data_IF_946320707506
#
_entry.id   IF_946320707506
#
_cell.length_a   1.000
_cell.length_b   1.000
_cell.length_c   1.000
_cell.angle_alpha   90.00
_cell.angle_beta   90.00
_cell.angle_gamma   90.00
#
_symmetry.space_group_name_H-M   'P 1'
#
loop_
_entity.id
_entity.type
_entity.pdbx_description
1 polymer ?
#
# COMPACT_ATOMS: atom_id res chain seq x y z
N UNK A 1 19.65 -34.27 -35.77
CA UNK A 1 18.62 -33.78 -33.85
C UNK A 1 18.66 -32.63 -33.82
N UNK A 2 17.88 -31.77 -34.18
CA UNK A 2 17.63 -30.56 -34.05
C UNK A 2 16.67 -30.24 -32.69
N UNK A 3 16.73 -28.98 -32.47
CA UNK A 3 16.05 -28.59 -30.96
C UNK A 3 14.30 -28.38 -31.30
N UNK A 4 13.55 -29.22 -30.96
CA UNK A 4 11.90 -29.01 -31.71
C UNK A 4 11.32 -28.75 -29.91
N UNK A 5 12.22 -28.05 -28.93
CA UNK A 5 11.30 -27.45 -27.61
C UNK A 5 11.19 -25.98 -27.37
N UNK A 6 11.47 -24.87 -28.34
CA UNK A 6 10.93 -23.31 -28.14
C UNK A 6 9.49 -23.37 -28.94
N UNK A 7 9.51 -24.18 -30.07
CA UNK A 7 8.05 -23.86 -30.92
C UNK A 7 7.34 -24.07 -30.23
N UNK A 8 7.12 -25.47 -29.55
CA UNK A 8 5.79 -26.22 -28.85
C UNK A 8 5.32 -25.63 -27.56
N UNK A 9 5.76 -24.56 -26.94
CA UNK A 9 5.75 -23.61 -26.03
C UNK A 9 4.87 -22.85 -26.15
N UNK A 10 4.95 -22.05 -27.60
CA UNK A 10 4.15 -21.08 -28.20
C UNK A 10 2.62 -21.52 -28.26
N UNK A 11 2.35 -22.31 -28.93
CA UNK A 11 1.19 -22.76 -29.40
C UNK A 11 -0.03 -23.44 -27.73
N UNK A 12 0.50 -23.47 -26.76
CA UNK A 12 -0.47 -24.09 -25.97
C UNK A 12 -1.05 -22.40 -24.87
N UNK A 13 -0.39 -21.54 -25.53
CA UNK A 13 -0.57 -20.37 -24.52
C UNK A 13 -2.36 -19.36 -25.07
N UNK A 14 -2.82 -19.40 -24.42
CA UNK A 14 -3.82 -18.93 -24.63
C UNK A 14 -3.89 -17.69 -24.65
N UNK A 15 -4.74 -17.51 -26.14
CA UNK A 15 -4.50 -15.97 -27.16
C UNK A 15 -4.47 -14.91 -26.01
N UNK A 16 -4.95 -14.93 -24.90
CA UNK A 16 -4.87 -13.93 -24.11
C UNK A 16 -3.28 -13.68 -23.15
N UNK A 17 -2.90 -14.40 -23.35
CA UNK A 17 -1.15 -14.39 -22.73
C UNK A 17 -0.07 -13.99 -23.78
N UNK A 18 -0.54 -14.05 -25.16
CA UNK A 18 0.31 -13.99 -25.97
C UNK A 18 0.33 -12.16 -26.27
N UNK A 19 -1.51 -11.85 -26.28
CA UNK A 19 -1.27 -10.29 -26.51
C UNK A 19 -1.15 -9.66 -25.03
N UNK A 20 -1.18 -10.00 -24.07
CA UNK A 20 -0.20 -9.13 -22.84
C UNK A 20 0.98 -9.27 -22.92
N UNK A 21 1.56 -10.45 -23.02
CA UNK A 21 2.84 -10.66 -23.35
C UNK A 21 3.36 -9.48 -24.70
N UNK A 22 3.18 -9.32 -25.97
CA UNK A 22 3.00 -8.38 -26.72
C UNK A 22 3.04 -6.78 -26.40
N UNK A 23 1.68 -6.59 -25.25
CA UNK A 23 2.02 -5.29 -24.95
C UNK A 23 2.65 -4.77 -23.81
N UNK A 24 3.29 -6.07 -23.22
CA UNK A 24 4.14 -5.71 -22.16
C UNK A 24 5.65 -5.42 -23.09
N UNK A 25 6.19 -6.00 -24.13
CA UNK A 25 7.09 -5.66 -24.92
C UNK A 25 6.83 -3.88 -25.61
N UNK A 26 5.47 -4.11 -26.02
CA UNK A 26 5.29 -2.50 -26.24
C UNK A 26 5.62 -1.68 -25.34
N UNK A 27 5.10 -1.42 -24.53
CA UNK A 27 5.44 -0.81 -23.08
C UNK A 27 7.01 -0.53 -22.95
N UNK A 28 7.48 -1.62 -22.77
CA UNK A 28 8.91 -1.53 -22.28
C UNK A 28 9.86 -0.77 -24.02
N UNK A 29 9.51 -0.98 -24.89
CA UNK A 29 10.05 -0.27 -26.50
C UNK A 29 9.73 1.27 -25.78
N UNK A 30 8.42 1.65 -25.76
CA UNK A 30 7.87 2.98 -25.40
C UNK A 30 8.83 3.40 -24.15
N UNK A 31 8.81 2.80 -22.83
CA UNK A 31 9.71 3.07 -21.56
C UNK A 31 11.32 4.14 -22.16
N UNK A 32 11.65 2.83 -23.13
CA UNK A 32 13.11 3.06 -23.54
C UNK A 32 13.15 4.38 -24.22
N UNK A 33 12.33 4.30 -25.40
CA UNK A 33 11.96 5.46 -26.40
C UNK A 33 11.97 6.92 -25.39
N UNK A 34 10.98 6.92 -24.75
CA UNK A 34 10.49 7.87 -23.46
C UNK A 34 11.92 8.21 -22.87
N UNK A 35 13.05 7.47 -22.05
CA UNK A 35 13.99 7.88 -21.40
C UNK A 35 14.76 8.80 -22.14
N UNK A 36 15.14 8.73 -23.27
CA UNK A 36 15.94 9.68 -24.19
C UNK A 36 14.80 10.87 -24.74
N UNK A 37 13.89 10.96 -25.54
CA UNK A 37 13.57 11.81 -26.14
C UNK A 37 12.78 12.30 -25.10
N UNK A 38 12.20 12.34 -23.59
CA UNK A 38 11.46 12.91 -22.80
C UNK A 38 12.31 13.78 -21.49
N UNK A 39 13.60 13.41 -21.73
CA UNK A 39 14.40 13.74 -20.69
C UNK A 39 14.65 15.04 -19.95
N UNK A 40 13.85 16.51 -20.98
CA UNK A 40 13.31 17.44 -20.31
C UNK A 40 12.60 17.30 -19.53
N UNK A 41 11.52 16.46 -19.76
CA UNK A 41 10.24 16.34 -19.29
C UNK A 41 10.69 15.84 -17.72
N UNK A 42 11.70 14.83 -17.79
CA UNK A 42 11.85 13.74 -16.40
C UNK A 42 12.64 14.60 -15.91
N UNK A 43 13.45 15.55 -15.64
CA UNK A 43 14.28 16.69 -15.08
C UNK A 43 13.36 17.41 -14.33
N UNK A 44 12.01 18.04 -14.87
CA UNK A 44 11.04 18.63 -14.07
C UNK A 44 10.51 17.99 -13.17
N UNK A 45 10.38 19.02 -11.90
CA UNK A 45 9.68 18.69 -10.70
C UNK A 45 7.93 18.66 -11.38
N UNK A 46 7.30 17.19 -11.14
CA UNK A 46 6.03 17.42 -11.43
C UNK A 46 5.66 17.53 -9.78
N UNK A 47 5.90 16.53 -9.43
CA UNK A 47 5.11 16.46 -8.13
C UNK A 47 5.81 16.91 -6.70
N UNK A 48 5.32 18.34 -6.25
CA UNK A 48 5.87 18.82 -4.89
C UNK A 48 6.24 17.98 -4.21
N UNK A 49 5.24 17.27 -3.44
CA UNK A 49 5.23 16.07 -2.42
C UNK A 49 5.07 14.89 -2.65
N UNK A 50 5.28 13.70 -2.76
CA UNK A 50 5.25 12.23 -3.14
C UNK A 50 5.40 11.24 -1.76
N UNK A 51 4.39 10.92 -1.63
CA UNK A 51 4.14 9.91 0.11
C UNK A 51 3.77 8.32 -0.57
N UNK A 52 4.96 7.49 -0.81
CA UNK A 52 4.34 5.93 -0.87
C UNK A 52 4.32 5.61 0.79
N UNK A 53 2.91 4.44 0.41
CA UNK A 53 2.08 4.33 1.84
C UNK A 53 2.59 2.40 1.84
N UNK A 54 2.97 1.81 2.55
CA UNK A 54 2.59 0.44 2.64
C UNK A 54 1.79 0.25 4.15
N UNK A 55 1.39 -0.83 3.93
CA UNK A 55 1.19 -1.76 5.15
C UNK A 55 -0.05 -2.75 4.52
N UNK A 56 -0.07 -3.28 5.63
CA UNK A 56 -1.10 -4.98 5.17
C UNK A 56 -2.43 -4.51 5.31
N UNK A 57 -2.90 -5.17 4.23
CA UNK A 57 -4.72 -5.44 4.15
C UNK A 57 -5.24 -4.65 5.87
N UNK A 58 -5.77 -4.34 5.67
CA UNK A 58 -7.11 -3.98 7.31
C UNK A 58 -6.04 -3.41 8.38
N UNK A 59 -4.74 -3.12 7.81
CA UNK A 59 -3.65 -2.48 9.07
C UNK A 59 -4.54 -1.03 9.30
N UNK A 60 -5.45 -0.32 8.65
CA UNK A 60 -5.77 0.59 8.46
C UNK A 60 -5.47 1.60 7.32
N UNK A 61 -4.71 1.41 6.45
CA UNK A 61 -4.43 2.26 5.30
C UNK A 61 -5.39 3.26 4.87
N UNK A 62 -6.92 2.76 4.56
CA UNK A 62 -7.64 3.47 4.00
C UNK A 62 -7.93 4.72 4.95
N UNK A 63 -8.15 4.84 6.19
CA UNK A 63 -8.35 5.59 7.09
C UNK A 63 -6.86 7.08 7.37
N UNK A 64 -5.91 6.06 7.47
CA UNK A 64 -4.85 6.90 7.64
C UNK A 64 -4.46 7.96 6.10
N UNK A 65 -4.61 7.35 4.94
CA UNK A 65 -4.65 7.84 3.30
C UNK A 65 -5.53 9.00 3.58
N UNK A 66 -6.69 8.78 4.00
CA UNK A 66 -7.98 9.67 3.78
C UNK A 66 -7.60 10.72 4.77
N UNK A 67 -7.32 10.77 6.15
CA UNK A 67 -6.93 11.85 7.03
C UNK A 67 -5.13 12.61 6.45
N UNK A 68 -4.42 11.74 5.46
CA UNK A 68 -3.25 12.59 5.06
C UNK A 68 -3.78 13.56 3.54
N UNK A 69 -4.67 12.82 2.82
CA UNK A 69 -5.13 13.35 2.11
C UNK A 69 -6.25 14.77 2.22
N UNK A 70 -6.96 14.70 3.46
CA UNK A 70 -7.33 15.91 3.75
C UNK A 70 -6.39 16.93 4.77
N UNK A 71 -5.04 16.46 4.96
CA UNK A 71 -4.07 17.51 5.71
C UNK A 71 -3.30 18.19 4.45
N UNK A 72 -3.57 18.05 3.41
CA UNK A 72 -3.25 18.46 2.02
C UNK A 72 -3.98 19.51 1.19
N UNK A 73 -3.23 20.87 0.80
CA UNK A 73 -4.00 22.08 0.07
C UNK A 73 -3.64 21.51 -1.56
N UNK A 74 -4.35 21.66 -2.39
CA UNK A 74 -3.97 21.96 -3.49
C UNK A 74 -4.32 20.67 -4.36
N UNK A 75 -3.72 20.38 -5.46
CA UNK A 75 -4.43 18.57 -6.23
C UNK A 75 -3.43 18.19 -5.71
N UNK A 76 -3.91 17.34 -5.30
CA UNK A 76 -3.49 15.88 -4.71
C UNK A 76 -4.31 14.74 -5.48
N UNK A 77 -3.27 13.88 -5.77
CA UNK A 77 -3.40 12.36 -6.91
C UNK A 77 -3.42 11.33 -5.99
N UNK A 78 -4.22 10.83 -5.42
CA UNK A 78 -3.94 9.19 -5.19
C UNK A 78 -4.49 7.92 -5.88
N UNK A 79 -3.51 7.44 -5.84
CA UNK A 79 -3.70 6.05 -6.42
C UNK A 79 -3.78 4.78 -5.54
N UNK A 80 -4.30 4.17 -5.05
CA UNK A 80 -4.63 2.92 -4.19
C UNK A 80 -4.60 2.06 -4.80
N UNK A 81 -3.22 1.39 -3.68
CA UNK A 81 -2.87 -0.39 -3.77
C UNK A 81 -2.43 -0.98 -5.32
N UNK A 82 -1.63 -0.05 -5.94
CA UNK A 82 -0.51 -0.53 -7.07
C UNK A 82 -0.31 -1.32 -7.28
N UNK A 83 0.28 -2.06 -8.36
CA UNK A 83 1.38 -3.33 -9.06
C UNK A 83 2.58 -2.35 -8.58
N UNK A 84 3.36 -3.38 -7.67
CA UNK A 84 4.90 -3.15 -7.65
C UNK A 84 5.59 -3.47 -9.32
N UNK A 85 6.72 -2.52 -9.57
CA UNK A 85 7.62 -2.72 -10.55
C UNK A 85 6.48 -2.69 -11.95
N UNK A 86 5.53 -1.64 -11.76
CA UNK A 86 4.64 -1.28 -13.27
C UNK A 86 4.53 0.01 -12.86
N UNK A 87 3.86 0.41 -14.28
CA UNK A 87 3.81 1.38 -14.22
C UNK A 87 2.06 2.10 -13.69
N UNK A 88 1.87 2.78 -12.86
CA UNK A 88 0.28 2.92 -12.43
C UNK A 88 -0.61 3.34 -13.27
N UNK A 89 0.13 4.15 -14.16
CA UNK A 89 -1.28 4.83 -14.81
C UNK A 89 -1.35 3.92 -16.04
N UNK A 90 -0.72 2.86 -16.65
CA UNK A 90 -1.29 2.13 -17.37
C UNK A 90 -1.98 1.14 -17.08
N UNK A 91 -1.74 0.64 -15.79
CA UNK A 91 -2.57 -0.51 -14.98
C UNK A 91 -4.07 -0.05 -14.93
N UNK A 92 -4.09 2.05 -14.50
CA UNK A 92 -5.60 2.24 -14.62
C UNK A 92 -6.37 2.36 -15.54
N UNK A 93 -5.59 3.03 -16.88
CA UNK A 93 -6.29 2.85 -18.12
C UNK A 93 -6.81 1.76 -18.93
N UNK A 94 -5.71 0.54 -18.54
CA UNK A 94 -5.94 -0.71 -19.05
C UNK A 94 -7.41 -1.24 -18.19
N UNK A 95 -7.43 -1.30 -17.29
CA UNK A 95 -8.83 -1.51 -16.36
C UNK A 95 -9.96 -0.63 -16.59
N UNK A 96 -9.79 0.52 -17.24
CA UNK A 96 -10.86 1.34 -17.75
C UNK A 96 -11.41 0.76 -19.00
N UNK A 97 -10.48 0.58 -20.09
CA UNK A 97 -10.35 -0.20 -21.05
C UNK A 97 -11.41 -1.30 -20.86
N UNK A 98 -10.93 -2.33 -20.24
CA UNK A 98 -11.71 -3.98 -19.66
C UNK A 98 -13.03 -3.63 -19.46
N UNK A 99 -13.55 -2.37 -18.23
CA UNK A 99 -14.72 -2.54 -17.89
C UNK A 99 -15.55 -1.23 -18.92
N UNK A 100 -15.06 -1.19 -19.89
CA UNK A 100 -15.96 -0.26 -20.85
C UNK A 100 -16.44 0.78 -20.17
N UNK A 101 -15.50 1.69 -19.65
CA UNK A 101 -15.89 3.02 -19.13
C UNK A 101 -14.37 4.21 -19.92
N UNK A 102 -15.39 5.04 -20.14
CA UNK A 102 -14.25 5.90 -21.46
C UNK A 102 -13.63 7.01 -20.64
N UNK A 103 -14.27 7.03 -19.51
CA UNK A 103 -14.45 8.51 -18.29
C UNK A 103 -13.14 8.54 -17.59
N UNK A 104 -11.98 9.74 -18.13
CA UNK A 104 -10.58 9.37 -17.62
C UNK A 104 -9.48 9.09 -18.39
N UNK A 105 -9.71 7.92 -19.54
CA UNK A 105 -9.08 6.93 -20.24
C UNK A 105 -7.93 8.00 -20.41
N UNK A 106 -8.70 9.08 -21.71
CA UNK A 106 -7.45 9.91 -22.43
C UNK A 106 -6.52 10.45 -21.25
N UNK A 107 -6.48 11.06 -20.19
CA UNK A 107 -6.13 11.74 -19.02
C UNK A 107 -4.56 10.24 -18.64
N UNK A 108 -5.47 9.36 -17.99
CA UNK A 108 -4.55 7.96 -17.91
C UNK A 108 -3.66 7.59 -19.11
N UNK A 109 -3.41 7.60 -20.17
CA UNK A 109 -3.08 7.64 -21.08
C UNK A 109 -1.82 8.30 -21.31
N UNK A 110 -2.59 9.74 -21.43
CA UNK A 110 -1.49 10.59 -21.11
C UNK A 110 -0.04 10.70 -19.92
N UNK A 111 -0.89 10.68 -18.43
CA UNK A 111 0.42 10.12 -17.52
C UNK A 111 1.10 8.93 -17.61
N UNK A 112 0.44 7.72 -18.30
CA UNK A 112 0.73 6.42 -18.69
C UNK A 112 2.30 6.82 -19.51
N UNK A 113 2.38 7.61 -20.75
CA UNK A 113 3.43 8.38 -21.68
C UNK A 113 4.11 9.38 -20.93
N UNK A 114 4.04 10.24 -20.00
CA UNK A 114 4.98 10.89 -19.08
C UNK A 114 3.95 12.34 -19.69
N UNK A 115 3.52 12.83 -19.79
CA UNK A 115 2.40 14.01 -19.73
C UNK A 115 1.61 14.26 -18.32
N UNK A 116 3.00 14.19 -17.89
CA UNK A 116 2.34 14.38 -16.41
C UNK A 116 1.53 15.29 -15.93
N UNK A 117 0.21 15.48 -15.22
CA UNK A 117 -0.38 16.99 -14.60
C UNK A 117 0.53 17.17 -13.32
N UNK A 118 1.16 18.73 -13.36
CA UNK A 118 1.66 18.79 -11.82
C UNK A 118 0.92 18.67 -10.86
N UNK A 119 1.21 18.31 -9.42
CA UNK A 119 0.60 18.10 -8.24
C UNK A 119 0.91 18.60 -7.42
N UNK A 120 0.32 19.09 -5.86
CA UNK A 120 1.05 19.25 -5.27
C UNK A 120 0.96 17.83 -4.17
N UNK A 121 0.66 16.94 -4.40
CA UNK A 121 0.84 15.63 -3.85
C UNK A 121 0.16 15.06 -4.46
N UNK A 122 1.32 13.44 -4.47
CA UNK A 122 1.17 12.76 -5.36
C UNK A 122 0.95 12.04 -3.95
N UNK A 123 -0.16 10.84 -3.75
CA UNK A 123 -0.27 9.68 -2.60
C UNK A 123 -0.52 7.84 -3.33
N UNK A 124 0.69 7.31 -3.18
CA UNK A 124 0.34 5.85 -3.93
C UNK A 124 0.24 5.06 -2.47
N UNK A 125 -0.39 3.57 -2.68
CA UNK A 125 -0.02 2.35 -1.38
C UNK A 125 0.04 1.29 -1.97
N UNK A 126 0.98 0.68 -1.34
CA UNK A 126 0.83 -0.46 -1.28
C UNK A 126 0.13 -1.68 -0.49
N UNK A 127 -0.09 -2.74 -1.09
CA UNK A 127 -1.13 -3.76 0.60
C UNK A 127 -0.43 -4.95 0.25
N UNK A 128 -0.02 -5.30 0.74
CA UNK A 128 0.48 -7.27 1.20
C UNK A 128 1.71 -7.48 0.44
N UNK A 129 2.39 -6.90 -0.26
CA UNK A 129 3.75 -6.96 -1.07
C UNK A 129 4.50 -7.19 -0.33
N UNK A 130 5.74 -7.59 -0.23
CA UNK A 130 7.14 -7.53 0.48
C UNK A 130 8.08 -6.79 0.24
N UNK A 131 8.64 -5.48 1.27
CA UNK A 131 9.59 -4.40 1.17
C UNK A 131 10.65 -4.79 0.24
N UNK A 132 10.92 -6.16 -0.13
CA UNK A 132 12.29 -6.19 -1.31
C UNK A 132 11.32 -6.00 -2.91
N UNK A 133 10.25 -6.18 -3.06
CA UNK A 133 9.40 -6.09 -4.18
C UNK A 133 8.74 -4.77 -4.34
N UNK A 134 8.54 -4.01 -3.40
CA UNK A 134 8.26 -2.20 -2.83
C UNK A 134 9.18 -1.23 -3.63
N UNK A 135 10.30 -1.65 -2.92
CA UNK A 135 11.71 -1.17 -3.19
C UNK A 135 12.67 -1.86 -4.05
N UNK A 136 12.22 -2.47 -4.85
CA UNK A 136 13.05 -2.76 -6.10
C UNK A 136 14.09 -1.89 -6.54
N UNK A 137 15.08 -1.87 -6.97
CA UNK A 137 16.58 -1.10 -6.71
C UNK A 137 16.39 -0.73 -8.73
N UNK A 138 15.84 -1.92 -9.09
CA UNK A 138 15.56 -1.72 -10.99
C UNK A 138 14.41 -0.80 -10.91
N UNK A 139 13.60 -1.29 -9.95
CA UNK A 139 12.24 0.45 -10.23
C UNK A 139 12.79 1.52 -10.18
N UNK A 140 13.11 1.51 -8.95
CA UNK A 140 13.52 3.12 -8.17
C UNK A 140 14.24 3.70 -9.18
N UNK A 141 14.97 3.01 -10.13
CA UNK A 141 15.85 3.81 -11.12
C UNK A 141 14.96 4.45 -11.77
N UNK A 142 13.96 3.59 -12.59
CA UNK A 142 12.85 4.21 -13.51
C UNK A 142 11.77 4.79 -12.76
N UNK A 143 11.92 5.10 -11.53
CA UNK A 143 10.87 5.91 -10.92
C UNK A 143 10.30 7.00 -11.31
N UNK A 144 10.92 7.89 -11.68
CA UNK A 144 10.73 9.62 -12.57
C UNK A 144 10.35 8.92 -13.75
N UNK A 145 10.37 7.86 -14.87
CA UNK A 145 9.78 7.78 -15.97
C UNK A 145 8.05 6.87 -15.54
N UNK A 146 7.96 6.97 -14.25
CA UNK A 146 6.15 6.24 -14.34
C UNK A 146 5.81 6.97 -13.22
N UNK A 147 6.16 7.43 -12.17
CA UNK A 147 5.49 8.88 -11.28
C UNK A 147 6.02 10.18 -12.02
N UNK A 148 6.64 10.49 -12.56
CA UNK A 148 7.16 12.09 -12.51
C UNK A 148 7.88 12.22 -11.33
N UNK A 149 9.27 13.14 -11.52
CA UNK A 149 9.89 13.74 -10.56
C UNK A 149 9.19 14.38 -9.75
N UNK A 150 9.83 14.04 -7.97
CA UNK A 150 9.35 14.86 -6.67
C UNK A 150 10.31 15.61 -6.51
N UNK A 151 9.63 16.79 -5.99
CA UNK A 151 10.36 17.68 -4.87
C UNK A 151 11.14 16.75 -3.81
N UNK A 152 10.01 16.66 -3.04
CA UNK A 152 9.99 15.77 -1.08
C UNK A 152 9.42 14.67 -1.86
N UNK A 153 9.83 13.56 -1.30
CA UNK A 153 9.54 12.03 -1.21
C UNK A 153 9.17 11.26 -0.01
N UNK A 154 8.40 10.81 0.54
CA UNK A 154 8.38 10.11 1.77
C UNK A 154 7.89 8.93 1.71
N UNK A 155 8.24 7.99 2.53
CA UNK A 155 8.05 6.32 2.75
C UNK A 155 7.19 6.15 4.34
N UNK A 156 5.78 6.03 4.20
CA UNK A 156 5.56 6.15 5.39
C UNK A 156 4.95 4.30 4.81
N UNK A 157 5.18 3.93 6.69
CA UNK A 157 4.91 1.99 6.97
C UNK A 157 3.97 2.66 7.98
N UNK A 158 2.68 1.57 7.69
CA UNK A 158 1.51 1.67 8.86
C UNK A 158 1.67 0.43 9.65
N UNK A 159 1.87 0.23 10.99
CA UNK A 159 1.82 -0.91 11.16
C UNK A 159 0.40 -0.63 12.63
N UNK A 160 -0.45 -2.18 12.22
CA UNK A 160 -1.74 -2.08 13.35
C UNK A 160 -1.32 -3.67 14.19
N UNK A 161 -1.55 -3.55 15.64
CA UNK A 161 -1.30 -4.67 16.53
C UNK A 161 -1.90 -6.06 15.91
N UNK A 162 -1.10 -6.82 16.02
CA UNK A 162 -1.53 -8.29 14.69
C UNK A 162 -2.45 -8.98 15.50
N UNK A 163 -2.99 -8.78 16.43
CA UNK A 163 -4.14 -9.36 17.07
C UNK A 163 -5.16 -8.58 16.39
N UNK A 164 -5.88 -7.24 16.41
CA UNK A 164 -6.62 -6.49 15.82
C UNK A 164 -6.71 -6.75 14.31
N UNK A 165 -5.17 -6.87 13.74
CA UNK A 165 -4.95 -7.05 12.25
C UNK A 165 -5.82 -8.17 11.43
N UNK A 166 -4.98 -9.46 12.58
CA UNK A 166 -5.45 -10.65 12.33
C UNK A 166 -7.16 -11.13 11.86
N UNK A 167 -7.56 -10.72 13.66
CA UNK A 167 -9.23 -10.80 13.95
C UNK A 167 -9.97 -10.23 12.12
N UNK A 168 -9.38 -9.33 11.61
CA UNK A 168 -9.55 -8.62 10.87
C UNK A 168 -9.53 -9.21 9.61
N UNK A 169 -8.50 -9.61 9.14
CA UNK A 169 -8.61 -10.55 8.31
C UNK A 169 -8.89 -11.73 7.82
N UNK A 170 -9.29 -12.45 8.91
CA UNK A 170 -9.79 -13.83 9.01
C UNK A 170 -11.48 -13.38 8.87
N UNK A 171 -11.78 -12.39 9.58
CA UNK A 171 -13.13 -12.21 9.32
C UNK A 171 -13.65 -11.88 7.99
N UNK A 172 -12.89 -11.42 7.40
CA UNK A 172 -12.89 -10.60 5.86
C UNK A 172 -12.31 -11.99 4.91
N UNK A 173 -11.81 -12.65 4.97
CA UNK A 173 -11.01 -14.00 4.44
C UNK A 173 -9.98 -13.48 3.68
N UNK A 174 -9.23 -13.22 4.23
CA UNK A 174 -7.94 -11.88 3.89
C UNK A 174 -7.05 -12.05 4.20
N UNK A 175 -6.32 -13.36 4.15
CA UNK A 175 -5.15 -13.69 4.81
C UNK A 175 -3.82 -13.95 3.54
N UNK A 176 -4.66 -14.26 2.46
CA UNK A 176 -3.30 -13.86 1.49
C UNK A 176 -2.67 -12.99 1.05
N UNK A 177 -1.26 -13.16 1.05
CA UNK A 177 -0.81 -11.94 0.84
C UNK A 177 0.06 -11.97 -0.46
N UNK A 178 0.61 -10.78 -1.59
CA UNK A 178 1.05 -10.49 -2.67
C UNK A 178 2.32 -11.28 -3.21
N UNK A 179 2.94 -11.52 -1.66
CA UNK A 179 4.29 -12.28 -1.78
C UNK A 179 4.30 -14.12 -1.67
N UNK A 180 4.27 -14.57 -2.90
CA UNK A 180 3.56 -15.85 -2.91
C UNK A 180 4.50 -17.10 -2.01
N UNK A 181 5.58 -16.49 -1.08
CA UNK A 181 6.25 -17.08 0.03
C UNK A 181 6.48 -16.55 1.22
N UNK A 182 5.35 -16.10 1.82
CA UNK A 182 4.69 -15.72 2.59
C UNK A 182 3.27 -15.72 2.76
N UNK A 183 3.25 -15.77 4.54
CA UNK A 183 2.31 -15.62 5.28
C UNK A 183 1.67 -14.18 5.41
N UNK A 184 0.38 -13.79 6.01
CA UNK A 184 0.44 -12.18 7.04
C UNK A 184 1.47 -11.93 8.03
N UNK A 185 1.75 -12.68 8.89
CA UNK A 185 2.74 -13.12 9.72
C UNK A 185 3.69 -12.74 9.15
N UNK A 186 4.53 -13.27 7.95
CA UNK A 186 5.99 -12.99 8.12
C UNK A 186 5.86 -11.96 7.23
N UNK A 187 5.36 -11.39 6.62
CA UNK A 187 4.73 -10.05 5.71
C UNK A 187 4.61 -8.73 7.26
N UNK A 188 3.98 -9.39 8.33
CA UNK A 188 4.00 -8.53 9.34
C UNK A 188 5.28 -7.94 10.33
N UNK A 189 5.88 -9.13 9.91
CA UNK A 189 7.25 -8.81 10.95
C UNK A 189 8.41 -8.98 9.99
N UNK A 190 7.96 -8.74 8.96
CA UNK A 190 9.37 -8.01 7.54
C UNK A 190 8.77 -6.22 7.64
N UNK A 191 7.59 -6.06 7.85
CA UNK A 191 7.02 -4.60 8.16
C UNK A 191 8.02 -3.78 9.28
N UNK A 192 7.66 -4.89 10.48
CA UNK A 192 7.95 -4.67 12.24
C UNK A 192 9.35 -4.23 11.80
N UNK A 193 10.06 -5.17 11.26
CA UNK A 193 11.53 -4.77 11.25
C UNK A 193 12.17 -3.55 10.91
N UNK A 194 11.80 -3.04 9.06
CA UNK A 194 11.68 -1.75 8.78
C UNK A 194 11.01 -0.80 9.56
N UNK A 195 9.99 -1.46 10.74
CA UNK A 195 9.74 -0.08 11.16
C UNK A 195 10.94 0.46 12.52
N UNK A 196 10.67 -0.72 12.98
CA UNK A 196 12.38 -0.70 13.66
C UNK A 196 13.34 -0.09 13.34
N UNK A 197 13.69 -0.05 12.07
CA UNK A 197 14.90 0.56 11.40
C UNK A 197 16.41 -0.74 11.59
N UNK A 198 15.70 -1.97 11.71
CA UNK A 198 16.69 -3.50 11.42
C UNK A 198 16.91 -3.45 10.40
N UNK A 199 15.81 -2.98 9.17
CA UNK A 199 16.29 -2.23 8.07
C UNK A 199 16.23 -1.55 7.40
N UNK A 200 16.55 -1.50 6.12
CA UNK A 200 16.51 0.09 5.37
C UNK A 200 16.23 0.16 4.00
N UNK A 201 15.26 -0.72 3.77
CA UNK A 201 14.38 -0.75 2.63
C UNK A 201 13.57 1.00 1.99
N UNK A 202 12.95 1.13 2.68
CA UNK A 202 12.45 2.41 2.56
C UNK A 202 13.44 3.92 2.72
N UNK A 203 13.65 4.25 2.05
CA UNK A 203 15.13 5.73 2.20
C UNK A 203 14.81 6.84 2.05
N UNK A 204 13.30 7.12 1.81
CA UNK A 204 13.20 8.52 1.61
C UNK A 204 12.28 9.04 2.56
N UNK A 205 12.83 9.86 3.71
CA UNK A 205 12.29 10.40 4.79
C UNK A 205 11.13 9.56 5.31
N UNK A 206 11.57 8.32 6.00
CA UNK A 206 11.13 7.66 6.47
C UNK A 206 10.02 8.27 7.72
N UNK A 207 8.53 7.66 7.67
CA UNK A 207 7.41 7.82 8.61
C UNK A 207 7.08 6.75 9.22
N UNK A 208 7.38 6.29 10.23
CA UNK A 208 6.68 4.96 10.64
C UNK A 208 5.10 5.34 11.72
N UNK A 209 3.84 4.52 11.35
CA UNK A 209 2.52 4.91 11.83
C UNK A 209 2.26 3.37 12.97
N UNK A 210 2.16 4.14 13.93
CA UNK A 210 1.39 3.46 15.34
C UNK A 210 -0.33 3.62 14.79
N UNK A 211 -0.82 2.37 14.38
CA UNK A 211 -2.44 2.87 14.14
C UNK A 211 -3.02 2.98 15.59
N UNK A 212 -2.78 2.32 16.36
CA UNK A 212 -3.57 2.34 17.72
C UNK A 212 -3.28 3.51 18.57
N UNK A 213 -1.78 4.28 18.44
CA UNK A 213 -1.55 5.71 18.65
C UNK A 213 -2.22 6.51 17.84
N UNK A 214 -2.39 6.39 16.43
CA UNK A 214 -3.05 7.33 15.19
C UNK A 214 -4.45 7.42 16.01
N UNK A 215 -5.02 6.42 15.82
CA UNK A 215 -6.66 6.20 16.56
C UNK A 215 -7.00 6.78 17.76
N UNK A 216 -5.94 6.80 19.05
CA UNK A 216 -6.30 7.53 20.11
C UNK A 216 -5.89 8.60 20.37
N UNK A 217 -4.49 8.82 19.97
CA UNK A 217 -3.76 10.01 20.60
C UNK A 217 -3.70 11.13 19.22
N UNK A 218 -4.54 12.42 19.33
CA UNK A 218 -4.22 13.95 18.78
C UNK A 218 -3.11 14.27 18.50
N UNK A 219 -2.35 14.16 20.19
CA UNK A 219 -0.59 14.58 19.45
C UNK A 219 0.15 13.65 18.75
N UNK A 220 -0.19 12.54 18.82
CA UNK A 220 0.52 11.55 17.55
C UNK A 220 0.28 12.12 16.60
N UNK A 221 -0.87 12.35 16.13
CA UNK A 221 -1.09 13.11 15.05
C UNK A 221 -0.89 13.96 14.11
N UNK A 222 -0.35 14.78 15.51
CA UNK A 222 -0.13 16.00 15.43
C UNK A 222 1.61 15.91 14.94
N UNK A 223 2.24 14.94 15.83
CA UNK A 223 3.36 14.71 15.57
C UNK A 223 4.06 13.93 13.88
N UNK A 224 2.71 13.37 13.76
CA UNK A 224 2.85 12.64 12.03
C UNK A 224 2.88 13.53 10.78
N UNK A 225 1.87 14.70 11.37
CA UNK A 225 1.37 15.54 10.38
C UNK A 225 2.69 16.46 10.29
N UNK A 226 3.50 17.13 11.18
CA UNK A 226 4.87 17.69 11.25
C UNK A 226 6.08 16.59 10.72
N UNK A 227 6.09 15.69 10.87
CA UNK A 227 6.88 14.66 10.00
C UNK A 227 6.70 14.19 8.48
N UNK A 228 5.70 14.88 7.90
CA UNK A 228 5.04 14.53 6.95
C UNK A 228 5.02 15.90 5.90
N UNK A 229 5.38 17.04 6.93
CA UNK A 229 5.47 18.44 6.54
C UNK A 229 3.65 18.97 6.13
N UNK A 230 3.09 18.12 6.92
CA UNK A 230 1.59 18.58 6.45
C UNK A 230 0.93 19.26 6.98
N UNK A 231 -0.11 20.30 7.12
CA UNK A 231 -1.10 21.26 7.49
C UNK A 231 -1.87 20.51 8.81
N UNK A 232 -1.99 20.81 9.55
CA UNK A 232 -3.01 19.86 10.89
C UNK A 232 -3.87 20.25 11.35
N UNK A 233 -5.20 19.96 10.65
CA UNK A 233 -6.58 19.97 10.62
C UNK A 233 -7.46 19.38 11.49
N UNK A 234 -6.51 17.77 11.50
CA UNK A 234 -7.83 16.92 11.97
C UNK A 234 -8.78 16.47 10.80
N UNK A 235 -8.82 16.79 10.06
CA UNK A 235 -9.96 16.31 9.10
C UNK A 235 -10.21 15.29 8.44
N UNK A 236 -10.58 14.36 8.13
CA UNK A 236 -11.00 12.94 8.09
C UNK A 236 -10.09 12.08 8.57
N UNK A 237 -10.45 12.39 10.20
CA UNK A 237 -10.14 11.22 11.28
C UNK A 237 -11.54 10.30 11.20
N UNK A 238 -12.50 11.11 11.23
CA UNK A 238 -13.55 10.76 11.75
C UNK A 238 -14.58 10.09 9.95
N UNK A 239 -13.88 10.07 9.00
CA UNK A 239 -14.36 9.34 7.84
C UNK A 239 -14.19 7.89 7.69
N UNK A 240 -15.05 6.82 7.82
CA UNK A 240 -14.99 5.74 7.20
C UNK A 240 -14.89 5.58 5.36
N UNK A 241 -13.91 5.11 4.68
CA UNK A 241 -13.42 4.64 3.32
C UNK A 241 -14.23 4.09 3.02
N UNK A 242 -15.12 4.74 2.02
CA UNK A 242 -15.84 3.84 1.01
C UNK A 242 -15.59 2.56 -0.32
N UNK A 243 -13.73 2.81 -0.09
CA UNK A 243 -13.23 2.16 -0.69
C UNK A 243 -12.31 1.13 0.04
N UNK A 244 -12.11 -0.03 0.07
CA UNK A 244 -11.45 -1.58 1.45
C UNK A 244 -13.27 -2.14 1.73
N UNK A 245 -14.11 -1.67 1.52
CA UNK A 245 -15.03 -2.55 1.84
C UNK A 245 -15.70 -2.04 3.31
N UNK A 246 -15.46 -0.89 3.39
CA UNK A 246 -15.68 -0.73 4.92
C UNK A 246 -15.32 -1.10 6.52
N UNK A 247 -15.90 -1.55 7.19
CA UNK A 247 -15.09 -1.59 8.78
C UNK A 247 -15.23 -3.35 8.22
N UNK A 248 -14.13 -3.67 8.78
CA UNK A 248 -14.45 -5.49 8.51
C UNK A 248 -15.19 -6.31 9.56
N UNK A 249 -16.02 -5.72 10.52
CA UNK A 249 -17.39 -5.74 11.36
C UNK A 249 -18.92 -5.27 10.74
N UNK A 250 -18.11 -3.40 10.76
CA UNK A 250 -19.54 -2.61 11.16
C UNK A 250 -20.19 -2.38 9.80
N UNK A 251 -19.38 -2.79 8.45
CA UNK A 251 -19.75 -2.83 7.55
C UNK A 251 -19.32 -0.99 7.04
N UNK A 252 -20.17 -0.78 6.23
CA UNK A 252 -20.75 1.05 5.86
C UNK A 252 -21.60 1.89 6.64
N UNK A 253 -22.37 0.94 8.08
CA UNK A 253 -23.23 1.57 8.75
C UNK A 253 -22.52 2.91 9.75
N UNK A 254 -21.17 2.74 9.79
CA UNK A 254 -20.66 3.87 10.67
C UNK A 254 -20.10 5.21 10.24
N UNK A 255 -20.58 5.14 8.66
CA UNK A 255 -19.89 6.30 7.99
C UNK A 255 -20.15 7.80 8.61
N UNK A 256 -19.06 8.70 9.02
CA UNK A 256 -19.08 9.67 10.08
C UNK A 256 -18.77 9.37 11.39
N UNK A 257 -18.68 7.96 11.55
CA UNK A 257 -19.01 7.96 12.91
C UNK A 257 -17.67 6.51 13.41
N UNK A 258 -16.38 7.16 12.83
CA UNK A 258 -15.32 6.09 13.13
C UNK A 258 -15.08 6.05 14.15
N UNK A 259 -14.88 6.19 15.58
CA UNK A 259 -14.59 6.56 16.91
C UNK A 259 -15.50 5.58 17.45
N UNK A 260 -16.89 5.41 16.91
CA UNK A 260 -17.62 4.33 18.20
C UNK A 260 -17.49 3.14 17.21
N UNK A 261 -16.42 2.71 16.36
CA UNK A 261 -16.35 1.36 16.10
C UNK A 261 -15.24 1.10 17.27
N UNK A 262 -14.92 -0.40 17.70
CA UNK A 262 -14.74 -1.25 18.44
C UNK A 262 -13.33 -2.05 17.55
N UNK A 263 -12.76 -0.69 17.13
CA UNK A 263 -11.47 -1.06 15.93
C UNK A 263 -10.39 -1.84 17.12
N UNK A 264 -10.32 -1.28 18.21
CA UNK A 264 -8.79 -2.14 19.01
C UNK A 264 -9.41 -3.45 19.47
N UNK A 265 -10.69 -3.31 19.61
CA UNK A 265 -10.93 -4.75 20.12
C UNK A 265 -11.62 -5.92 19.16
N UNK A 266 -11.51 -6.11 18.34
CA UNK A 266 -12.16 -7.15 17.10
C UNK A 266 -11.10 -7.98 17.74
N UNK A 267 -10.11 -8.56 17.98
CA UNK A 267 -9.56 -9.45 18.27
C UNK A 267 -10.78 -10.45 19.37
N UNK A 268 -11.39 -9.92 20.28
CA UNK A 268 -12.64 -10.24 21.44
C UNK A 268 -12.96 -11.42 20.56
N UNK A 269 -13.84 -11.10 19.23
CA UNK A 269 -14.69 -11.67 18.41
C UNK A 269 -14.43 -13.70 18.42
N UNK A 270 -12.24 -13.21 17.82
CA UNK A 270 -12.02 -14.57 18.17
C UNK A 270 -11.42 -15.02 19.24
N UNK A 271 -11.99 -14.31 20.62
CA UNK A 271 -10.69 -14.98 21.37
C UNK A 271 -10.94 -16.38 22.25
N UNK A 272 -12.06 -17.12 21.86
CA UNK A 272 -12.21 -18.51 22.09
C UNK A 272 -11.76 -19.34 20.79
N UNK A 273 -11.86 -19.18 19.87
CA UNK A 273 -11.03 -19.84 18.33
C UNK A 273 -9.44 -20.08 18.65
N UNK A 274 -9.58 -21.17 18.32
CA UNK A 274 -8.29 -22.25 18.85
C UNK A 274 -7.47 -22.31 18.09
N UNK A 275 -8.11 -21.67 16.39
CA UNK A 275 -6.77 -21.86 15.53
C UNK A 275 -6.40 -20.27 15.15
N UNK A 276 -7.28 -18.74 15.50
CA UNK A 276 -6.53 -18.06 15.69
C UNK A 276 -5.72 -17.92 16.92
N UNK A 277 -5.83 -18.34 18.23
CA UNK A 277 -4.75 -18.53 19.47
C UNK A 277 -4.08 -18.84 19.13
N UNK A 278 -3.52 -20.17 18.19
CA UNK A 278 -2.46 -20.92 17.38
C UNK A 278 -1.24 -19.57 16.59
N UNK A 279 -1.77 -18.68 16.06
CA UNK A 279 -1.07 -17.43 15.73
C UNK A 279 -0.48 -17.12 16.26
N UNK A 280 -0.60 -16.83 17.44
CA UNK A 280 0.12 -16.30 18.25
C UNK A 280 1.24 -16.83 19.47
N UNK A 281 1.28 -18.31 19.26
CA UNK A 281 2.46 -19.26 18.72
C UNK A 281 3.81 -18.95 18.70
N UNK A 282 3.57 -17.99 17.60
CA UNK A 282 4.99 -17.02 16.98
C UNK A 282 5.43 -16.26 17.69
N UNK A 283 6.60 -16.51 18.77
CA UNK A 283 7.20 -15.69 19.53
C UNK A 283 7.58 -14.41 18.86
N UNK A 284 8.21 -14.42 17.76
CA UNK A 284 8.90 -13.27 17.64
C UNK A 284 7.39 -12.30 16.55
N UNK A 285 6.68 -12.89 16.25
CA UNK A 285 5.44 -11.99 16.19
C UNK A 285 4.99 -11.07 17.37
N UNK A 286 4.71 -11.89 18.65
CA UNK A 286 4.80 -11.47 19.81
C UNK A 286 6.19 -10.03 20.49
N UNK A 287 7.21 -10.50 20.27
CA UNK A 287 8.59 -9.69 20.83
C UNK A 287 8.52 -8.88 20.24
N UNK A 288 8.09 -8.49 18.80
CA UNK A 288 7.68 -7.34 18.02
C UNK A 288 6.69 -6.44 17.68
N UNK A 289 5.43 -7.22 18.56
CA UNK A 289 4.39 -6.85 18.93
C UNK A 289 4.12 -5.79 20.03
N UNK A 290 4.97 -6.22 20.98
CA UNK A 290 5.26 -5.58 22.60
C UNK A 290 6.34 -4.44 22.32
N UNK A 291 7.09 -4.48 21.29
CA UNK A 291 8.19 -3.54 21.30
C UNK A 291 7.33 -2.48 20.78
N UNK A 292 6.60 -2.72 19.35
CA UNK A 292 5.87 -1.61 18.63
C UNK A 292 4.90 -0.71 19.55
N UNK A 293 4.20 -1.94 19.77
CA UNK A 293 2.52 -1.36 20.72
C UNK A 293 2.32 -1.49 22.13
N UNK A 294 3.60 -2.39 23.04
CA UNK A 294 3.04 -2.29 24.49
C UNK A 294 2.63 -3.70 24.64
N UNK A 295 1.98 -3.79 25.61
CA UNK A 295 1.40 -4.88 26.35
C UNK A 295 -0.22 -4.45 25.27
N UNK A 296 -1.21 -4.90 25.34
CA UNK A 296 -2.45 -5.03 24.39
C UNK A 296 -3.24 -5.50 25.37
N UNK A 297 -3.89 -4.38 26.16
CA UNK A 297 -5.24 -4.48 27.15
C UNK A 297 -5.69 -5.86 26.71
N UNK A 298 -5.83 -7.27 27.50
CA UNK A 298 -6.82 -8.40 27.33
C UNK A 298 -6.46 -9.00 26.32
N UNK A 299 -4.88 -9.50 25.81
CA UNK A 299 -4.39 -10.04 25.20
C UNK A 299 -3.65 -10.97 25.65
N UNK A 300 -2.86 -11.23 26.96
CA UNK A 300 -2.29 -12.10 27.42
C UNK A 300 -2.60 -13.62 27.57
N UNK A 301 -3.91 -13.75 27.73
CA UNK A 301 -3.98 -15.42 27.74
C UNK A 301 -4.24 -15.61 26.11
N UNK A 302 -4.18 -15.35 25.21
CA UNK A 302 -3.44 -15.60 23.53
C UNK A 302 -2.00 -15.47 23.68
N UNK A 303 -1.48 -15.42 24.31
CA UNK A 303 -0.01 -15.50 24.10
C UNK A 303 0.45 -16.76 24.87
N UNK A 304 0.24 -17.85 24.53
CA UNK A 304 0.61 -19.02 25.04
C UNK A 304 1.88 -19.00 25.61
N UNK A 305 2.29 -19.33 26.22
CA UNK A 305 3.86 -19.51 26.67
C UNK A 305 4.84 -20.96 26.15
#
# INVERSE_FOLDING_TARGET
MYPESLITQFFNEPIGSLQKAKRKLEHRIEDVIRSVSQSHIISTVINQKEIRIIGLRRSGNHAIIRWIEKQQTGEVLHLNNIRVNENPYRDNYENLLRKNNSKNIERWQQEARGFFTKKDCLLYSYEDYSLNQIANRRFEKTHDLYFGKSAERYDVIIMRDPFNLLASRIQQNYRAVKAPQKTDIDLWIEYAKEYLGETEYLKHNKVTINYNRWFNQVDYRQEIASRLNLEFSDDGFHEVSQRGGGSSFDGREFHGKATAMDVLGRWKVFAEDTAYRKLFDNKELLEYSETIFGSIPGTKFLEIS
#
